data_IF_469192231276
#
_entry.id   IF_469192231276
#
_cell.length_a   1.000
_cell.length_b   1.000
_cell.length_c   1.000
_cell.angle_alpha   90.00
_cell.angle_beta   90.00
_cell.angle_gamma   90.00
#
_symmetry.space_group_name_H-M   'P 1'
#
loop_
_entity.id
_entity.type
_entity.pdbx_description
1 polymer ?
#
# COMPACT_ATOMS: atom_id res chain seq x y z
N UNK A 1 8.59 -6.54 32.00
CA UNK A 1 8.74 -6.90 30.40
C UNK A 1 7.81 -8.17 30.06
N UNK A 2 7.58 -8.73 31.29
CA UNK A 2 6.76 -10.41 31.16
C UNK A 2 5.43 -10.07 30.99
N UNK A 3 4.53 -8.86 31.38
CA UNK A 3 3.51 -8.99 31.86
C UNK A 3 3.12 -7.76 30.19
N UNK A 4 4.44 -6.74 29.56
CA UNK A 4 3.97 -6.69 28.07
C UNK A 4 4.29 -7.46 27.07
N UNK A 5 4.93 -8.54 27.36
CA UNK A 5 4.93 -9.36 26.49
C UNK A 5 3.53 -9.99 26.33
N UNK A 6 2.77 -10.56 27.12
CA UNK A 6 1.71 -10.80 27.55
C UNK A 6 0.86 -10.13 26.81
N UNK A 7 0.44 -9.02 26.99
CA UNK A 7 -0.14 -7.97 26.91
C UNK A 7 0.17 -7.30 25.18
N UNK A 8 1.30 -7.82 24.77
CA UNK A 8 1.37 -7.36 23.78
C UNK A 8 1.03 -8.49 22.55
N UNK A 9 1.20 -9.78 23.40
CA UNK A 9 0.40 -11.73 22.59
C UNK A 9 -1.17 -11.12 21.84
N UNK A 10 -1.91 -10.80 23.32
CA UNK A 10 -3.01 -10.43 23.17
C UNK A 10 -3.61 -9.76 22.60
N UNK A 11 -2.66 -8.43 22.31
CA UNK A 11 -3.43 -7.49 21.14
C UNK A 11 -3.11 -8.06 19.90
N UNK A 12 -2.11 -8.94 19.29
CA UNK A 12 -1.93 -9.35 18.21
C UNK A 12 -2.98 -10.06 17.75
N UNK A 13 -3.70 -10.57 18.72
CA UNK A 13 -5.07 -11.99 18.69
C UNK A 13 -5.62 -11.03 18.15
N UNK A 14 -6.06 -10.36 19.09
CA UNK A 14 -7.14 -9.35 18.71
C UNK A 14 -7.36 -8.75 17.77
N UNK A 15 -6.33 -7.65 17.16
CA UNK A 15 -5.80 -7.46 15.93
C UNK A 15 -6.29 -8.51 14.64
N UNK A 16 -5.64 -9.64 14.87
CA UNK A 16 -6.21 -10.68 13.71
C UNK A 16 -7.70 -11.44 14.34
N UNK A 17 -8.30 -11.09 14.82
CA UNK A 17 -9.51 -11.66 15.37
C UNK A 17 -10.31 -10.47 14.72
N UNK A 18 -10.33 -9.20 15.19
CA UNK A 18 -10.85 -8.25 14.41
C UNK A 18 -10.85 -8.19 12.93
N UNK A 19 -9.75 -8.44 12.33
CA UNK A 19 -9.95 -8.42 11.04
C UNK A 19 -10.86 -9.60 10.33
N UNK A 20 -10.27 -10.81 11.34
CA UNK A 20 -11.42 -12.31 10.66
C UNK A 20 -12.68 -11.95 11.01
N UNK A 21 -13.31 -11.13 12.03
CA UNK A 21 -14.98 -10.60 12.23
C UNK A 21 -15.12 -9.52 10.97
N UNK A 22 -14.20 -8.85 10.68
CA UNK A 22 -14.50 -7.64 9.48
C UNK A 22 -14.73 -8.53 8.44
N UNK A 23 -13.78 -9.29 7.82
CA UNK A 23 -14.55 -10.09 6.69
C UNK A 23 -15.40 -11.08 7.36
N UNK A 24 -15.86 -11.49 7.99
CA UNK A 24 -16.68 -12.58 8.14
C UNK A 24 -18.14 -11.94 7.94
N UNK A 25 -18.02 -10.36 8.17
CA UNK A 25 -19.20 -9.74 8.57
C UNK A 25 -19.59 -9.12 6.85
N UNK A 26 -18.83 -9.81 5.58
CA UNK A 26 -18.91 -9.62 4.43
C UNK A 26 -19.67 -10.63 3.53
N UNK A 27 -21.24 -10.36 3.65
CA UNK A 27 -22.17 -11.71 2.72
C UNK A 27 -22.11 -11.70 1.56
N UNK A 28 -21.84 -10.73 1.06
CA UNK A 28 -21.39 -10.62 -0.54
C UNK A 28 -20.32 -10.68 -1.03
N UNK A 29 -20.07 -11.81 -1.61
CA UNK A 29 -18.62 -12.48 -2.13
C UNK A 29 -17.83 -11.73 -2.47
N UNK A 30 -18.23 -10.46 -3.83
CA UNK A 30 -17.44 -9.73 -4.20
C UNK A 30 -16.80 -8.23 -3.02
N UNK A 31 -17.97 -8.05 -1.95
CA UNK A 31 -17.58 -7.28 -0.75
C UNK A 31 -15.77 -8.18 -0.41
N UNK A 32 -16.56 -9.21 -0.37
CA UNK A 32 -15.58 -9.85 0.61
C UNK A 32 -14.47 -10.49 -0.36
N UNK A 33 -14.48 -10.43 -1.78
CA UNK A 33 -12.69 -10.72 -2.21
C UNK A 33 -12.45 -9.06 -2.52
N UNK A 34 -12.75 -8.03 -2.50
CA UNK A 34 -12.17 -6.59 -2.51
C UNK A 34 -11.82 -6.18 -1.53
N UNK A 35 -12.49 -6.57 0.17
CA UNK A 35 -11.88 -5.84 1.43
C UNK A 35 -10.45 -7.34 1.49
N UNK A 36 -10.82 -8.34 1.15
CA UNK A 36 -9.34 -9.37 1.38
C UNK A 36 -8.19 -8.85 0.24
N UNK A 37 -8.57 -8.41 -1.16
CA UNK A 37 -7.68 -7.88 -1.96
C UNK A 37 -6.64 -6.70 -1.28
N UNK A 38 -7.31 -5.70 -0.83
CA UNK A 38 -7.19 -4.60 -0.36
C UNK A 38 -6.37 -4.72 0.86
N UNK A 39 -7.29 -5.09 1.82
CA UNK A 39 -6.70 -5.57 3.43
C UNK A 39 -5.59 -6.16 3.94
N UNK A 40 -6.05 -7.12 3.29
CA UNK A 40 -5.64 -8.73 4.47
C UNK A 40 -4.10 -8.66 4.33
N UNK A 41 -3.32 -8.28 3.92
CA UNK A 41 -1.83 -8.12 3.81
C UNK A 41 -1.00 -6.90 4.71
N UNK A 42 -1.97 -5.62 4.80
CA UNK A 42 -1.98 -4.24 5.85
C UNK A 42 -2.16 -4.89 7.06
N UNK A 43 -3.31 -5.97 7.49
CA UNK A 43 -3.80 -6.17 8.70
C UNK A 43 -2.53 -7.12 8.79
N UNK A 44 -2.26 -7.91 8.60
CA UNK A 44 -1.09 -8.83 8.99
C UNK A 44 -0.01 -8.55 9.15
N UNK A 45 0.53 -7.46 8.03
CA UNK A 45 1.81 -6.61 8.65
C UNK A 45 1.39 -6.08 10.24
N UNK A 46 0.76 -5.57 10.41
CA UNK A 46 0.12 -4.94 11.70
C UNK A 46 0.27 -6.04 12.55
N UNK A 47 -0.27 -6.93 12.48
CA UNK A 47 -0.14 -8.53 13.27
C UNK A 47 1.37 -8.77 13.65
N UNK A 48 2.27 -8.73 12.70
CA UNK A 48 3.07 -9.22 13.03
C UNK A 48 4.34 -7.82 13.16
N UNK A 49 4.10 -6.49 12.95
CA UNK A 49 4.66 -5.82 13.89
C UNK A 49 5.03 -5.96 15.67
N UNK A 50 3.21 -6.14 15.82
CA UNK A 50 2.88 -6.47 17.81
C UNK A 50 3.37 -7.47 18.14
N UNK A 51 3.91 -8.50 17.33
CA UNK A 51 4.29 -9.50 17.67
C UNK A 51 5.76 -9.41 17.47
N UNK A 52 6.49 -8.54 16.75
CA UNK A 52 8.09 -8.19 17.24
C UNK A 52 8.30 -7.61 18.08
N UNK A 53 7.54 -6.37 18.73
CA UNK A 53 7.22 -5.66 19.84
C UNK A 53 7.18 -6.85 21.38
N UNK A 54 6.35 -7.71 20.97
CA UNK A 54 6.16 -8.75 21.77
C UNK A 54 7.33 -10.11 22.11
N UNK A 55 8.23 -9.99 21.03
CA UNK A 55 9.68 -10.58 21.21
C UNK A 55 10.47 -9.88 21.75
N UNK A 56 10.47 -8.12 21.69
CA UNK A 56 11.55 -7.40 22.07
C UNK A 56 11.39 -7.49 23.73
N UNK A 57 10.08 -7.55 24.35
CA UNK A 57 9.34 -7.68 25.00
C UNK A 57 10.02 -9.42 25.87
N UNK A 58 9.93 -10.21 25.67
CA UNK A 58 10.81 -11.22 25.66
C UNK A 58 12.11 -11.15 25.68
N UNK A 59 12.57 -10.97 24.92
CA UNK A 59 14.12 -10.70 25.17
C UNK A 59 14.00 -10.29 26.36
N UNK A 60 14.03 -8.88 26.79
CA UNK A 60 14.49 -8.34 28.30
C UNK A 60 14.20 -9.01 29.16
N UNK A 61 13.43 -10.20 28.64
CA UNK A 61 13.14 -11.11 30.17
C UNK A 61 14.26 -11.74 30.23
N UNK A 62 14.79 -12.14 30.12
CA UNK A 62 15.96 -13.47 29.87
C UNK A 62 17.50 -12.21 30.64
N UNK A 63 17.56 -13.13 32.04
CA UNK A 63 18.70 -12.28 32.66
C UNK A 63 18.37 -11.19 33.01
N UNK A 64 16.79 -11.03 33.23
CA UNK A 64 16.20 -9.40 33.66
C UNK A 64 16.87 -9.64 35.63
N UNK A 65 16.83 -10.82 36.39
CA UNK A 65 17.25 -10.89 37.61
C UNK A 65 19.05 -10.54 38.39
N UNK A 66 19.53 -10.50 37.13
CA UNK A 66 21.28 -10.63 37.33
C UNK A 66 21.59 -9.24 37.87
N UNK A 67 20.79 -7.95 36.89
CA UNK A 67 21.59 -6.50 36.78
C UNK A 67 20.28 -5.79 37.34
N UNK A 68 20.43 -5.26 38.42
CA UNK A 68 19.33 -4.65 38.97
C UNK A 68 18.95 -2.75 38.58
N UNK A 69 20.72 -2.41 38.68
CA UNK A 69 21.13 -1.25 37.93
C UNK A 69 20.98 -1.03 36.80
N UNK A 70 20.95 0.82 36.46
CA UNK A 70 20.82 1.20 35.12
C UNK A 70 22.49 1.34 34.71
N UNK A 71 22.88 0.75 33.62
CA UNK A 71 24.09 0.65 33.32
C UNK A 71 24.09 0.46 31.88
N UNK A 72 25.33 0.14 31.26
CA UNK A 72 25.65 -0.37 30.00
C UNK A 72 24.60 -0.95 29.53
N UNK A 73 24.32 -2.49 29.80
CA UNK A 73 23.57 -3.66 29.70
C UNK A 73 22.14 -3.21 29.62
N UNK A 74 21.27 -2.31 29.79
CA UNK A 74 20.26 -1.79 29.60
C UNK A 74 20.12 -1.09 28.60
N UNK A 75 21.35 -0.61 27.92
CA UNK A 75 20.72 0.28 26.58
C UNK A 75 21.57 -1.15 25.45
N UNK A 76 22.45 -1.82 25.83
CA UNK A 76 22.63 -3.37 25.13
C UNK A 76 21.27 -4.17 25.06
N UNK A 77 20.56 -4.24 26.01
CA UNK A 77 19.33 -5.26 26.02
C UNK A 77 18.20 -4.13 24.98
N UNK A 78 18.30 -3.17 25.07
CA UNK A 78 17.10 -2.12 24.47
C UNK A 78 17.35 -2.10 22.91
N UNK A 79 18.79 -1.83 22.77
CA UNK A 79 19.60 -2.39 21.20
C UNK A 79 19.13 -3.48 20.62
N UNK A 80 19.25 -5.06 21.24
CA UNK A 80 19.09 -6.11 21.16
C UNK A 80 17.94 -6.11 20.78
N UNK A 81 17.17 -5.57 21.26
CA UNK A 81 15.24 -5.79 21.13
C UNK A 81 14.75 -5.08 19.93
N UNK A 82 15.03 -4.12 19.97
CA UNK A 82 14.61 -3.13 18.81
C UNK A 82 15.67 -4.15 17.58
N UNK A 83 16.76 -4.75 17.33
CA UNK A 83 17.42 -5.76 16.38
C UNK A 83 16.52 -6.63 16.17
N UNK A 84 16.14 -7.12 17.05
CA UNK A 84 14.99 -8.33 16.60
C UNK A 84 13.58 -7.98 16.43
N UNK A 85 13.05 -6.91 16.78
CA UNK A 85 11.61 -6.79 16.80
C UNK A 85 11.74 -6.34 15.09
N UNK A 86 12.84 -5.51 14.95
CA UNK A 86 12.72 -5.10 13.21
C UNK A 86 13.12 -6.37 12.37
N UNK A 87 13.86 -7.11 12.68
CA UNK A 87 13.89 -8.31 12.52
C UNK A 87 13.06 -9.56 12.18
N UNK A 88 11.76 -9.13 12.93
CA UNK A 88 10.99 -10.47 12.70
C UNK A 88 9.55 -9.70 12.07
N UNK A 89 9.80 -8.09 11.90
CA UNK A 89 9.15 -7.27 11.20
C UNK A 89 9.07 -7.63 9.76
N UNK A 90 10.16 -7.70 8.99
CA UNK A 90 11.21 -7.17 8.03
C UNK A 90 10.59 -8.78 7.53
N UNK A 91 11.20 -9.86 8.04
CA UNK A 91 11.51 -11.06 7.54
C UNK A 91 9.99 -11.45 7.42
N UNK A 92 8.57 -11.24 8.17
CA UNK A 92 7.63 -10.98 8.05
C UNK A 92 6.74 -10.58 6.72
N UNK A 93 7.22 -9.10 6.72
CA UNK A 93 6.80 -8.28 5.72
C UNK A 93 7.37 -8.79 4.05
N UNK A 94 8.50 -9.44 3.81
CA UNK A 94 9.20 -10.09 2.52
C UNK A 94 8.15 -11.41 2.78
N UNK A 95 7.85 -11.89 3.50
CA UNK A 95 7.05 -13.35 3.71
C UNK A 95 5.49 -12.96 3.24
N UNK A 96 5.11 -11.68 3.29
CA UNK A 96 3.73 -11.26 3.29
C UNK A 96 3.49 -10.58 1.79
N UNK A 97 4.95 -9.74 1.57
CA UNK A 97 4.90 -9.29 0.15
C UNK A 97 5.46 -10.22 -1.40
N UNK A 98 5.76 -10.96 -0.97
CA UNK A 98 6.68 -12.36 -2.23
C UNK A 98 5.67 -13.93 -2.27
N UNK A 99 5.87 -14.15 -0.90
CA UNK A 99 5.41 -15.83 -0.79
C UNK A 99 3.64 -15.76 -0.63
N UNK A 100 3.06 -14.87 0.59
CA UNK A 100 2.11 -14.68 0.54
C UNK A 100 0.98 -14.87 -0.73
N UNK A 101 1.09 -13.69 -1.13
CA UNK A 101 0.13 -13.66 -2.54
C UNK A 101 -0.41 -14.55 -3.37
N UNK A 102 0.51 -15.84 -3.49
CA UNK A 102 -0.22 -16.84 -4.31
C UNK A 102 -1.44 -17.69 -3.21
N UNK A 103 -1.20 -17.67 -1.95
CA UNK A 103 -2.09 -18.32 -0.80
C UNK A 103 -3.89 -17.07 -1.29
N UNK A 104 -3.08 -16.06 -1.22
CA UNK A 104 -4.53 -14.77 -1.28
C UNK A 104 -5.19 -15.14 -2.44
N UNK A 105 -4.41 -15.14 -3.64
CA UNK A 105 -5.04 -15.41 -5.27
C UNK A 105 -5.95 -16.58 -4.78
N UNK A 106 -5.31 -17.33 -4.51
CA UNK A 106 -5.81 -19.02 -4.31
C UNK A 106 -7.39 -19.01 -3.67
N UNK A 107 -7.70 -17.64 -2.65
CA UNK A 107 -8.66 -17.54 -1.95
C UNK A 107 -9.91 -16.57 -2.56
N UNK A 108 -9.46 -15.53 -3.60
CA UNK A 108 -9.37 -14.79 -4.09
C UNK A 108 -10.46 -15.43 -5.68
N UNK A 109 -9.37 -16.04 -5.98
CA UNK A 109 -10.16 -17.18 -6.85
C UNK A 109 -11.47 -17.75 -6.95
N UNK A 110 -11.35 -18.34 -5.56
CA UNK A 110 -12.49 -19.38 -4.81
C UNK A 110 -13.68 -18.67 -4.68
N UNK A 111 -13.35 -17.28 -4.02
CA UNK A 111 -14.51 -16.33 -4.16
C UNK A 111 -15.32 -15.62 -5.28
N UNK A 112 -14.45 -15.43 -6.07
CA UNK A 112 -14.53 -14.80 -7.57
C UNK A 112 -15.78 -15.81 -8.32
N UNK A 113 -15.51 -16.70 -8.42
CA UNK A 113 -16.41 -17.69 -9.12
C UNK A 113 -17.27 -18.66 -8.10
N UNK A 114 -17.61 -18.31 -7.16
CA UNK A 114 -18.17 -18.90 -6.40
C UNK A 114 -20.09 -18.19 -6.48
N UNK A 115 -20.95 -19.30 -6.72
CA UNK A 115 -22.04 -18.68 -7.13
C UNK A 115 -22.52 -17.57 -6.32
N UNK A 116 -23.38 -17.10 -7.39
CA UNK A 116 -24.56 -15.71 -6.39
C UNK A 116 -25.23 -15.98 -6.54
N UNK A 117 -26.55 -15.58 -5.53
CA UNK A 117 -27.84 -15.70 -5.66
C UNK A 117 -28.28 -14.47 -5.61
N UNK A 118 -29.40 -14.36 -6.20
CA UNK A 118 -30.26 -13.07 -7.02
C UNK A 118 -30.57 -12.29 -5.58
N UNK A 119 -30.48 -10.73 -4.99
CA UNK A 119 -31.05 -10.70 -3.94
C UNK A 119 -32.51 -10.49 -4.14
N UNK A 120 -32.95 -10.52 -5.19
CA UNK A 120 -34.46 -10.08 -5.36
C UNK A 120 -35.26 -11.50 -5.33
N UNK A 121 -35.09 -12.22 -6.19
CA UNK A 121 -35.47 -13.63 -6.22
C UNK A 121 -34.90 -14.72 -5.44
N UNK A 122 -33.96 -14.49 -5.09
CA UNK A 122 -33.41 -15.55 -4.37
C UNK A 122 -32.68 -17.09 -5.01
N UNK A 123 -32.89 -16.73 -6.17
CA UNK A 123 -32.47 -18.00 -7.58
C UNK A 123 -30.66 -17.59 -7.15
N UNK A 124 -30.32 -19.01 -7.48
CA UNK A 124 -29.00 -18.89 -7.96
C UNK A 124 -28.88 -18.47 -9.50
N UNK A 125 -27.32 -17.64 -9.61
CA UNK A 125 -27.34 -17.19 -10.64
C UNK A 125 -26.01 -18.40 -11.89
N UNK A 126 -26.21 -18.02 -12.62
CA UNK A 126 -25.23 -18.42 -14.10
C UNK A 126 -23.80 -17.97 -14.31
N UNK A 127 -22.78 -17.93 -14.30
CA UNK A 127 -22.05 -16.93 -14.53
C UNK A 127 -21.51 -17.36 -15.89
N UNK A 128 -21.75 -16.68 -17.01
CA UNK A 128 -21.33 -15.98 -18.20
C UNK A 128 -20.12 -16.27 -18.93
N UNK A 129 -19.70 -16.97 -19.75
CA UNK A 129 -18.82 -17.06 -20.47
C UNK A 129 -18.30 -16.03 -21.35
N UNK A 130 -17.17 -16.13 -21.54
CA UNK A 130 -16.58 -14.09 -21.98
C UNK A 130 -17.45 -13.99 -23.44
N UNK A 131 -17.42 -15.01 -24.23
CA UNK A 131 -18.43 -14.83 -25.39
C UNK A 131 -19.90 -14.70 -25.62
N UNK A 132 -20.85 -15.09 -24.23
CA UNK A 132 -22.00 -15.23 -23.73
C UNK A 132 -22.57 -13.38 -22.93
N UNK A 133 -21.29 -13.12 -22.38
CA UNK A 133 -20.63 -11.79 -21.40
C UNK A 133 -20.97 -10.34 -22.52
N UNK A 134 -20.35 -10.54 -23.42
CA UNK A 134 -20.28 -9.37 -24.48
C UNK A 134 -21.43 -8.49 -24.29
N UNK A 135 -22.63 -9.65 -24.78
CA UNK A 135 -24.00 -9.04 -25.18
C UNK A 135 -24.75 -7.99 -24.04
N UNK A 136 -24.48 -8.24 -23.09
CA UNK A 136 -24.51 -7.86 -21.44
C UNK A 136 -23.58 -6.10 -20.94
N UNK A 137 -22.53 -6.48 -22.07
CA UNK A 137 -21.40 -5.30 -21.58
C UNK A 137 -21.11 -3.96 -22.51
N UNK A 138 -21.51 -3.01 -22.15
CA UNK A 138 -21.33 -1.76 -23.13
C UNK A 138 -19.94 -1.97 -24.04
N UNK A 139 -19.75 -0.83 -24.89
CA UNK A 139 -18.41 -1.47 -25.92
C UNK A 139 -17.61 -0.80 -24.79
N UNK A 140 -17.59 0.69 -23.82
CA UNK A 140 -16.74 0.73 -23.31
C UNK A 140 -15.67 0.04 -22.02
N UNK A 141 -17.11 -1.11 -21.55
CA UNK A 141 -16.53 -1.72 -20.66
C UNK A 141 -16.07 -2.84 -21.76
N UNK A 142 -16.33 -3.41 -22.76
CA UNK A 142 -15.77 -4.20 -23.44
C UNK A 142 -13.87 -3.66 -24.16
N UNK A 143 -14.09 -2.25 -24.20
CA UNK A 143 -12.86 -1.74 -24.46
C UNK A 143 -11.66 -1.99 -23.68
N UNK A 144 -12.50 -1.94 -22.15
CA UNK A 144 -11.72 -2.23 -21.00
C UNK A 144 -10.68 -3.30 -20.81
N UNK A 145 -11.62 -4.49 -20.88
CA UNK A 145 -11.52 -5.83 -21.50
C UNK A 145 -10.25 -5.97 -22.49
N UNK A 146 -10.67 -5.80 -23.54
CA UNK A 146 -9.59 -5.57 -24.65
C UNK A 146 -8.12 -5.03 -24.39
N UNK A 147 -8.16 -4.25 -23.66
CA UNK A 147 -7.20 -3.94 -23.32
C UNK A 147 -6.53 -4.20 -21.89
N UNK A 148 -7.37 -5.19 -21.12
CA UNK A 148 -6.60 -5.96 -20.13
C UNK A 148 -6.68 -5.27 -18.42
N UNK A 149 -7.63 -4.15 -18.66
CA UNK A 149 -7.23 -3.57 -17.64
C UNK A 149 -8.06 -3.88 -16.60
N UNK A 150 -9.34 -3.68 -16.62
CA UNK A 150 -10.31 -4.50 -15.99
C UNK A 150 -11.23 -5.82 -16.63
N UNK A 151 -11.73 -6.30 -16.01
CA UNK A 151 -12.48 -7.81 -16.40
C UNK A 151 -13.92 -8.02 -15.73
N UNK A 152 -15.21 -8.12 -16.23
CA UNK A 152 -15.99 -8.12 -15.65
C UNK A 152 -16.46 -9.47 -15.70
N UNK A 153 -17.11 -10.34 -14.49
CA UNK A 153 -17.87 -11.08 -14.51
C UNK A 153 -19.32 -10.78 -14.52
N UNK A 154 -19.86 -11.17 -15.57
CA UNK A 154 -21.31 -11.31 -16.03
C UNK A 154 -22.24 -12.49 -15.40
N UNK A 155 -22.76 -12.46 -14.36
CA UNK A 155 -24.11 -13.06 -13.78
C UNK A 155 -25.40 -13.15 -14.26
N UNK A 156 -26.36 -14.06 -14.73
CA UNK A 156 -27.61 -14.29 -15.09
C UNK A 156 -28.60 -15.01 -14.11
N UNK A 157 -29.74 -14.24 -13.81
CA UNK A 157 -30.85 -15.56 -13.21
C UNK A 157 -31.75 -15.84 -14.43
N UNK A 158 -30.96 -17.30 -14.64
CA UNK A 158 -32.18 -17.68 -16.15
C UNK A 158 -33.50 -17.37 -15.89
N UNK A 159 -34.31 -17.55 -15.15
CA UNK A 159 -35.98 -17.25 -14.45
C UNK A 159 -36.33 -15.99 -14.59
N UNK A 160 -35.46 -14.94 -14.58
CA UNK A 160 -35.45 -13.49 -14.40
C UNK A 160 -35.04 -12.98 -15.26
N UNK A 161 -33.84 -13.50 -15.92
CA UNK A 161 -33.24 -12.51 -16.77
C UNK A 161 -32.75 -11.55 -16.46
N UNK A 162 -32.67 -11.55 -14.65
CA UNK A 162 -32.07 -10.39 -14.03
C UNK A 162 -30.23 -10.52 -13.98
N UNK A 163 -29.71 -9.51 -14.53
CA UNK A 163 -28.16 -9.33 -14.40
C UNK A 163 -27.34 -8.63 -13.46
N UNK A 164 -26.30 -9.63 -13.23
CA UNK A 164 -25.77 -8.69 -12.20
C UNK A 164 -23.75 -8.49 -12.70
N UNK A 165 -23.57 -7.45 -12.93
CA UNK A 165 -22.21 -7.06 -13.22
C UNK A 165 -21.10 -6.93 -12.40
N UNK A 166 -20.31 -7.61 -12.31
CA UNK A 166 -18.74 -7.72 -11.00
C UNK A 166 -17.66 -7.37 -11.39
N UNK A 167 -16.96 -6.31 -11.36
CA UNK A 167 -15.57 -5.25 -11.46
C UNK A 167 -14.75 -5.95 -11.00
N UNK A 168 -13.76 -6.79 -11.98
CA UNK A 168 -12.22 -6.88 -11.16
C UNK A 168 -10.98 -5.80 -11.71
N UNK A 169 -10.06 -5.95 -11.14
CA UNK A 169 -8.79 -5.44 -12.03
C UNK A 169 -7.88 -6.19 -12.93
N UNK A 170 -8.12 -6.19 -13.77
CA UNK A 170 -7.38 -6.58 -15.24
C UNK A 170 -5.62 -6.83 -14.98
N UNK A 171 -5.35 -7.49 -15.59
CA UNK A 171 -3.50 -7.70 -15.18
C UNK A 171 -2.94 -6.87 -16.05
N UNK A 172 -3.39 -5.55 -17.03
CA UNK A 172 -2.62 -4.59 -16.97
C UNK A 172 -2.70 -3.35 -16.68
N UNK A 173 -2.18 -2.28 -16.58
CA UNK A 173 -2.28 -1.05 -16.30
C UNK A 173 -3.11 -0.05 -17.08
N UNK A 174 -3.80 0.75 -16.85
CA UNK A 174 -4.35 1.57 -17.75
C UNK A 174 -5.16 2.58 -16.66
N UNK A 175 -4.60 3.97 -17.62
CA UNK A 175 -5.30 5.12 -16.76
C UNK A 175 -6.77 5.29 -17.13
N UNK A 176 -7.87 6.01 -15.75
CA UNK A 176 -8.79 6.46 -16.39
C UNK A 176 -8.89 7.50 -17.47
N UNK A 177 -9.93 7.66 -18.61
CA UNK A 177 -9.54 8.20 -19.80
C UNK A 177 -10.59 9.82 -19.16
N UNK A 178 -10.48 10.91 -18.90
CA UNK A 178 -11.13 11.92 -18.39
C UNK A 178 -12.02 12.02 -19.34
N UNK A 179 -12.21 12.19 -20.57
CA UNK A 179 -13.48 12.59 -21.76
C UNK A 179 -14.49 11.08 -21.79
N UNK A 180 -14.00 9.82 -21.67
CA UNK A 180 -15.19 8.71 -21.82
C UNK A 180 -14.97 8.15 -20.26
N UNK A 181 -14.08 8.04 -19.39
CA UNK A 181 -14.13 7.76 -18.03
C UNK A 181 -13.88 6.31 -17.97
N UNK A 182 -13.76 5.36 -19.14
CA UNK A 182 -13.25 3.98 -19.02
C UNK A 182 -11.60 4.29 -18.55
N UNK A 183 -11.05 3.34 -18.22
CA UNK A 183 -9.96 2.79 -17.89
C UNK A 183 -8.88 2.23 -18.96
N UNK A 184 -9.34 3.31 -20.34
CA UNK A 184 -8.76 2.51 -22.01
C UNK A 184 -7.11 3.41 -22.08
N UNK A 185 -6.89 4.27 -21.31
CA UNK A 185 -5.88 5.10 -21.61
C UNK A 185 -4.35 4.89 -21.37
N UNK A 186 -3.69 4.70 -22.26
CA UNK A 186 -2.86 3.88 -22.35
C UNK A 186 -1.32 4.71 -22.97
N UNK A 187 0.31 4.55 -22.48
CA UNK A 187 0.77 5.18 -23.19
C UNK A 187 1.28 4.94 -24.81
N UNK A 188 1.39 5.76 -25.09
CA UNK A 188 1.49 5.69 -26.95
C UNK A 188 3.57 5.94 -27.42
N UNK A 189 3.87 6.72 -26.68
CA UNK A 189 4.74 7.38 -27.40
C UNK A 189 5.81 7.97 -26.24
N UNK A 190 6.34 8.12 -25.58
CA UNK A 190 7.07 8.59 -25.10
C UNK A 190 8.42 9.80 -25.36
N UNK A 191 8.61 11.00 -25.27
CA UNK A 191 9.54 11.55 -25.87
C UNK A 191 9.90 12.37 -24.76
N UNK A 192 11.55 12.67 -25.13
CA UNK A 192 12.35 13.88 -24.53
C UNK A 192 12.55 15.22 -24.78
N UNK A 193 11.72 15.94 -24.49
CA UNK A 193 11.08 17.33 -25.36
C UNK A 193 12.24 18.31 -25.20
N UNK A 194 13.04 18.62 -23.94
CA UNK A 194 14.17 19.07 -23.29
C UNK A 194 15.62 18.49 -23.19
N UNK A 195 16.38 18.97 -23.83
CA UNK A 195 17.79 18.52 -23.13
C UNK A 195 18.71 19.04 -22.37
N UNK A 196 19.44 18.98 -21.13
CA UNK A 196 20.14 19.70 -20.94
C UNK A 196 21.40 20.24 -21.37
N UNK A 197 22.34 21.22 -21.85
CA UNK A 197 23.89 21.19 -21.67
C UNK A 197 24.48 19.80 -22.23
N UNK A 198 24.33 19.11 -21.11
CA UNK A 198 24.93 17.85 -20.70
C UNK A 198 24.45 16.55 -21.94
N UNK A 199 23.40 16.98 -22.34
CA UNK A 199 22.51 15.99 -23.28
C UNK A 199 21.57 15.40 -22.54
N UNK A 200 21.93 15.19 -21.08
CA UNK A 200 20.83 14.57 -20.26
C UNK A 200 19.28 14.90 -20.50
N UNK A 201 18.38 14.14 -20.36
CA UNK A 201 16.48 14.33 -20.32
C UNK A 201 16.93 15.61 -19.27
N UNK A 202 15.88 16.60 -19.71
CA UNK A 202 15.26 17.31 -18.62
C UNK A 202 13.45 17.04 -18.54
N UNK A 203 13.33 17.22 -19.88
CA UNK A 203 11.57 17.01 -19.63
C UNK A 203 10.78 16.01 -20.66
N UNK A 204 10.18 14.95 -20.05
CA UNK A 204 10.28 13.96 -21.13
C UNK A 204 8.61 13.96 -21.07
N UNK A 205 7.97 13.82 -21.98
CA UNK A 205 6.57 14.18 -22.59
C UNK A 205 5.63 12.77 -22.57
N UNK A 206 5.10 12.04 -21.93
CA UNK A 206 4.19 10.94 -22.41
C UNK A 206 2.81 11.31 -23.24
N UNK A 207 2.90 11.01 -24.48
CA UNK A 207 1.74 10.84 -25.49
C UNK A 207 1.09 9.94 -24.92
N UNK A 208 -0.61 10.30 -24.05
CA UNK A 208 -1.48 8.33 -23.95
C UNK A 208 -1.89 9.03 -24.75
N UNK A 209 -3.02 7.95 -25.22
CA UNK A 209 -4.52 7.57 -26.25
C UNK A 209 -4.65 6.75 -25.68
N UNK A 210 -6.67 7.34 -25.28
CA UNK A 210 -7.69 6.01 -25.03
C UNK A 210 -7.94 5.34 -26.01
N UNK A 211 -7.68 4.23 -25.99
CA UNK A 211 -7.69 3.02 -27.10
C UNK A 211 -9.54 2.83 -27.49
N UNK A 212 -10.44 3.53 -26.54
CA UNK A 212 -12.02 3.48 -26.42
C UNK A 212 -12.50 4.50 -27.61
N UNK A 213 -12.47 6.12 -26.61
CA UNK A 213 -12.61 7.42 -27.76
C UNK A 213 -11.49 8.22 -28.53
N UNK A 214 -10.41 7.37 -28.17
CA UNK A 214 -8.99 7.86 -29.06
C UNK A 214 -8.81 9.22 -28.76
N UNK A 215 -9.11 9.84 -27.38
CA UNK A 215 -8.64 10.86 -27.02
C UNK A 215 -7.42 11.21 -26.67
N UNK A 216 -6.36 12.10 -27.17
CA UNK A 216 -5.28 12.04 -26.77
C UNK A 216 -4.79 12.95 -26.13
N UNK A 217 -4.10 12.35 -24.94
CA UNK A 217 -3.20 13.72 -24.18
C UNK A 217 -1.80 13.59 -23.85
N UNK A 218 -1.00 14.68 -23.64
CA UNK A 218 0.67 14.57 -22.95
C UNK A 218 0.35 15.31 -22.17
N UNK A 219 1.31 14.52 -20.96
CA UNK A 219 1.83 15.25 -19.97
C UNK A 219 3.51 14.99 -19.89
N UNK A 220 3.85 16.29 -19.23
CA UNK A 220 5.27 16.41 -19.45
C UNK A 220 5.50 15.87 -17.84
N UNK A 221 6.87 15.77 -17.73
CA UNK A 221 7.03 15.17 -16.29
C UNK A 221 8.71 15.56 -16.52
N UNK A 222 9.08 16.62 -15.50
CA UNK A 222 10.57 17.11 -15.05
C UNK A 222 11.59 15.81 -14.86
N UNK A 223 12.34 15.18 -16.02
CA UNK A 223 13.06 14.15 -15.36
C UNK A 223 14.48 14.74 -14.14
N UNK A 224 14.12 14.06 -13.39
CA UNK A 224 15.35 14.51 -12.17
C UNK A 224 16.59 13.87 -12.31
N UNK A 225 17.39 14.60 -12.44
CA UNK A 225 18.71 14.75 -12.75
C UNK A 225 19.63 14.26 -11.39
N UNK A 226 18.15 13.68 -10.22
CA UNK A 226 19.38 13.76 -9.16
C UNK A 226 20.09 12.40 -9.29
N UNK A 227 21.30 12.60 -8.65
CA UNK A 227 21.53 11.22 -8.26
C UNK A 227 21.64 10.79 -6.76
N UNK A 228 21.91 9.29 -6.25
CA UNK A 228 21.66 9.05 -5.09
C UNK A 228 21.97 9.78 -3.89
N UNK A 229 22.96 10.66 -4.42
CA UNK A 229 23.07 11.22 -3.30
C UNK A 229 22.65 12.84 -3.29
N UNK A 230 21.96 13.42 -4.30
CA UNK A 230 21.29 14.16 -4.28
C UNK A 230 20.06 14.36 -3.50
N UNK A 231 19.32 13.35 -3.47
CA UNK A 231 18.17 12.79 -2.31
C UNK A 231 18.25 13.00 -0.95
N UNK A 232 19.60 12.51 -0.81
CA UNK A 232 20.34 11.93 0.61
C UNK A 232 19.91 13.92 1.41
N UNK A 233 20.53 15.25 0.52
CA UNK A 233 20.66 16.35 0.55
C UNK A 233 19.93 17.00 0.39
N UNK A 234 18.62 16.66 -0.30
CA UNK A 234 17.29 17.46 -0.45
C UNK A 234 16.63 17.89 0.67
N UNK A 235 16.95 19.06 1.45
CA UNK A 235 16.10 19.94 2.37
C UNK A 235 14.54 19.89 2.18
N UNK A 236 13.67 19.31 3.27
CA UNK A 236 12.03 19.37 2.29
C UNK A 236 11.37 20.73 2.38
N UNK A 237 11.08 21.00 1.05
CA UNK A 237 10.20 23.02 0.93
C UNK A 237 9.24 22.71 1.22
N UNK A 238 9.32 23.83 2.45
CA UNK A 238 7.88 23.82 3.26
C UNK A 238 7.84 25.40 2.46
N UNK A 239 6.81 25.75 1.19
CA UNK A 239 6.13 26.92 0.97
C UNK A 239 4.67 26.85 1.35
N UNK A 240 4.30 27.67 2.49
CA UNK A 240 2.90 27.86 3.10
C UNK A 240 3.38 28.95 3.66
N UNK A 241 2.49 29.85 3.87
CA UNK A 241 2.47 31.42 4.34
C UNK A 241 2.66 30.91 5.80
N UNK A 242 3.39 31.25 6.73
CA UNK A 242 3.54 30.79 7.85
C UNK A 242 3.22 31.63 9.27
N UNK A 243 1.95 32.44 8.90
CA UNK A 243 1.34 32.66 9.74
C UNK A 243 0.29 32.60 10.48
N UNK A 244 -0.17 30.80 9.42
CA UNK A 244 -0.86 29.77 9.81
C UNK A 244 -0.27 28.37 10.35
N UNK A 245 1.18 28.71 10.49
CA UNK A 245 1.93 27.24 11.34
C UNK A 245 1.60 26.97 12.24
N UNK A 246 0.92 26.10 12.56
CA UNK A 246 0.48 24.97 13.46
C UNK A 246 1.91 24.06 13.75
N UNK A 247 2.40 23.56 12.86
CA UNK A 247 3.34 22.65 13.43
C UNK A 247 4.11 22.00 12.17
N UNK A 248 6.15 22.29 12.45
CA UNK A 248 6.57 21.98 11.74
C UNK A 248 7.11 20.38 12.07
N UNK A 249 7.54 19.84 11.40
CA UNK A 249 8.22 18.09 11.33
C UNK A 249 9.12 17.95 10.28
N UNK A 250 10.30 17.75 11.23
CA UNK A 250 11.56 17.50 10.80
C UNK A 250 11.77 16.03 10.41
N UNK A 251 11.79 15.25 9.45
CA UNK A 251 11.59 13.85 9.43
C UNK A 251 13.60 13.62 8.77
N UNK A 252 14.24 13.03 10.05
CA UNK A 252 15.78 12.64 9.71
C UNK A 252 15.39 11.40 9.25
N UNK A 253 15.87 10.77 7.78
CA UNK A 253 16.28 9.75 7.23
C UNK A 253 17.57 9.52 7.02
N UNK A 254 18.24 8.46 8.13
CA UNK A 254 19.68 7.58 7.88
C UNK A 254 19.61 6.71 6.72
N UNK A 255 20.89 6.70 5.79
CA UNK A 255 20.78 5.69 5.01
C UNK A 255 21.33 3.94 5.79
N UNK A 256 20.77 4.42 6.92
CA UNK A 256 20.84 2.70 7.32
C UNK A 256 19.39 2.51 7.66
N UNK A 257 18.14 3.20 6.96
CA UNK A 257 17.10 3.14 7.50
C UNK A 257 15.97 3.10 8.41
N UNK A 258 17.31 3.98 9.51
CA UNK A 258 16.52 4.61 10.66
C UNK A 258 15.70 6.59 10.49
N UNK A 259 14.41 6.22 10.27
CA UNK A 259 13.75 7.57 10.30
C UNK A 259 13.10 8.04 11.98
N UNK A 260 14.12 9.53 12.48
CA UNK A 260 13.49 9.83 13.65
C UNK A 260 12.78 11.56 13.08
N UNK A 261 11.80 11.64 13.81
CA UNK A 261 10.70 12.93 13.66
C UNK A 261 10.55 13.50 14.24
N UNK A 262 11.01 14.61 14.22
CA UNK A 262 11.01 15.61 15.54
C UNK A 262 9.70 16.85 15.14
N UNK A 263 9.26 17.19 15.83
CA UNK A 263 8.17 18.38 15.80
C UNK A 263 8.58 19.72 16.48
N UNK A 264 7.84 20.85 15.90
CA UNK A 264 8.56 21.94 16.08
C UNK A 264 7.69 23.30 16.07
N UNK A 265 6.90 24.17 17.11
CA UNK A 265 5.44 24.68 16.49
C UNK A 265 6.05 26.03 15.94
N UNK A 266 7.47 26.33 16.05
CA UNK A 266 8.26 27.67 15.78
C UNK A 266 9.28 27.11 14.33
N UNK A 267 9.35 28.35 13.55
CA UNK A 267 10.48 27.93 12.90
C UNK A 267 11.58 28.19 13.37
N UNK A 268 11.71 29.11 13.98
CA UNK A 268 13.44 29.62 15.12
C UNK A 268 13.68 27.93 15.56
N UNK A 269 12.63 27.69 16.60
CA UNK A 269 12.79 26.25 17.48
C UNK A 269 13.80 25.35 16.17
N UNK A 270 12.83 24.80 15.02
CA UNK A 270 13.45 23.70 14.11
C UNK A 270 14.51 24.35 13.41
N UNK A 271 14.94 25.64 13.51
CA UNK A 271 16.20 26.15 12.82
C UNK A 271 17.11 25.95 14.21
N UNK A 272 17.10 26.25 15.32
CA UNK A 272 18.22 25.59 16.39
C UNK A 272 18.75 24.73 16.81
N UNK A 273 17.63 23.70 16.61
CA UNK A 273 17.91 22.45 16.64
C UNK A 273 18.65 21.72 15.27
N UNK A 274 18.44 21.98 14.13
CA UNK A 274 19.19 21.60 13.12
C UNK A 274 20.55 22.24 13.01
N UNK A 275 20.64 23.26 13.68
CA UNK A 275 22.42 24.36 13.77
C UNK A 275 23.16 23.33 14.69
N UNK A 276 22.46 23.13 16.45
CA UNK A 276 22.94 22.12 16.93
C UNK A 276 22.98 20.42 17.42
N UNK A 277 22.33 19.89 16.20
CA UNK A 277 21.99 18.65 15.98
C UNK A 277 23.23 17.87 15.20
N UNK A 278 23.46 16.70 16.14
CA UNK A 278 25.01 15.85 15.54
C UNK A 278 24.44 14.36 15.77
N UNK A 279 24.72 14.02 14.31
CA UNK A 279 24.13 12.77 13.74
C UNK A 279 24.75 11.95 15.14
N UNK A 280 26.23 12.01 15.39
CA UNK A 280 26.93 11.33 16.45
C UNK A 280 26.66 11.38 18.03
N UNK A 281 25.73 12.86 18.73
CA UNK A 281 25.27 12.05 19.67
C UNK A 281 24.11 11.86 20.14
N UNK A 282 22.65 11.22 18.37
CA UNK A 282 22.11 10.28 18.34
C UNK A 282 22.15 8.83 18.96
N UNK A 283 23.41 8.65 18.62
CA UNK A 283 24.45 7.25 19.20
C UNK A 283 23.98 6.49 20.51
#
# INVERSE_FOLDING_TARGET
>A
MAVGAIVMITLAIIVYLIYKLLVSTKTDPKEKYDYINTQEIKWLKWVFIILGIAIAFAINLYGSEKYTGLGLWFFVRVFISICAATLVAYVASLILDYYYPTRVNYKLRKLRYSPRINPKTGNKMRLLSEEEEDVHLDEGMQAEENVFSIDYDVWIDEKTSDVKIEKYKGHLIALQCNNCGFYTMKVQKEEIVERNEDGSPRELLKHYKCTYCENVRATAFAVSRKEADDYRNQKPKSRGNLKNLELIKIDLHSNLGKKKSFEFSTVEEAQKFLNEFDFDKLA
#
